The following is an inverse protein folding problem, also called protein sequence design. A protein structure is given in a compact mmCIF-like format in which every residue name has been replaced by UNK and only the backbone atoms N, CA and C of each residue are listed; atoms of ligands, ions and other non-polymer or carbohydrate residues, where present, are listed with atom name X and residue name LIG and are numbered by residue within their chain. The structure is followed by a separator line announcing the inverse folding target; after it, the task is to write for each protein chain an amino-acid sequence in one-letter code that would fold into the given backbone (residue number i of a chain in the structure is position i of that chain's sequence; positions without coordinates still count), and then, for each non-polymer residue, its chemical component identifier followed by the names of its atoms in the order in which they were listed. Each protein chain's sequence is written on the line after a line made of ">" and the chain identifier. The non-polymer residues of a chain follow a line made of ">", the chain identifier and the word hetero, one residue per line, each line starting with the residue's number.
data_IF_166880858771
#
_entry.id   IF_166880858771
#
_cell.length_a   1.000
_cell.length_b   1.000
_cell.length_c   1.000
_cell.angle_alpha   90.00
_cell.angle_beta   90.00
_cell.angle_gamma   90.00
#
_symmetry.space_group_name_H-M   'P 1'
#
loop_
_entity.id
_entity.type
_entity.pdbx_description
1 polymer ?
#
# COMPACT_ATOMS: atom_id res chain seq x y z
N UNK A 1 -5.01 -20.87 -18.29
CA UNK A 1 -6.25 -21.10 -17.12
C UNK A 1 -5.56 -20.65 -16.23
N UNK A 2 -6.25 -19.62 -15.64
CA UNK A 2 -5.52 -18.79 -14.51
C UNK A 2 -6.15 -20.07 -13.32
N UNK A 3 -5.13 -20.55 -12.78
CA UNK A 3 -4.72 -21.42 -11.06
C UNK A 3 -5.20 -20.55 -10.26
N UNK A 4 -5.81 -20.69 -9.69
CA UNK A 4 -5.95 -20.31 -8.49
C UNK A 4 -5.53 -20.33 -7.50
N UNK A 5 -5.10 -18.75 -7.04
CA UNK A 5 -3.95 -18.62 -6.00
C UNK A 5 -4.32 -19.20 -4.40
N UNK A 6 -4.38 -20.50 -4.73
CA UNK A 6 -4.32 -21.35 -3.40
C UNK A 6 -3.17 -21.46 -2.97
N UNK A 7 -3.11 -22.23 -1.27
CA UNK A 7 -1.84 -22.02 -0.87
C UNK A 7 -0.95 -23.08 -1.53
N UNK A 8 -1.42 -24.68 -2.07
CA UNK A 8 -1.02 -25.27 -2.86
C UNK A 8 -0.14 -24.84 -4.10
N UNK A 9 -1.04 -24.50 -4.64
CA UNK A 9 -0.23 -23.86 -6.10
C UNK A 9 0.54 -22.46 -5.54
N UNK A 10 0.55 -21.85 -4.90
CA UNK A 10 1.42 -21.07 -4.88
C UNK A 10 3.40 -21.85 -4.08
N UNK A 11 2.44 -22.38 -3.07
CA UNK A 11 3.93 -23.70 -2.71
C UNK A 11 4.73 -24.39 -4.31
N UNK A 12 3.68 -24.76 -4.83
CA UNK A 12 4.10 -25.22 -5.76
C UNK A 12 4.92 -24.59 -6.91
N UNK A 13 4.73 -23.78 -7.29
CA UNK A 13 5.40 -22.81 -7.83
C UNK A 13 6.55 -22.37 -7.45
N UNK A 14 6.30 -21.75 -5.80
CA UNK A 14 7.44 -21.22 -5.29
C UNK A 14 8.82 -22.54 -5.53
N UNK A 15 8.19 -23.82 -5.19
CA UNK A 15 9.32 -25.00 -5.35
C UNK A 15 10.18 -24.75 -6.71
N UNK A 16 9.15 -25.00 -7.60
CA UNK A 16 9.73 -24.90 -9.32
C UNK A 16 10.55 -23.48 -8.99
N UNK A 17 10.88 -22.63 -8.48
CA UNK A 17 11.43 -21.47 -8.63
C UNK A 17 12.42 -21.65 -7.83
N UNK A 18 12.58 -22.17 -7.27
CA UNK A 18 13.71 -22.66 -5.73
C UNK A 18 14.72 -23.71 -6.63
N UNK A 19 13.58 -24.61 -7.40
CA UNK A 19 14.67 -25.72 -8.22
C UNK A 19 15.58 -25.24 -9.09
N UNK A 20 14.76 -24.41 -10.37
CA UNK A 20 15.38 -23.59 -10.91
C UNK A 20 16.51 -22.40 -10.78
N UNK A 21 16.69 -22.04 -9.37
CA UNK A 21 17.72 -21.35 -8.92
C UNK A 21 18.65 -22.15 -8.29
N UNK A 22 18.37 -23.61 -7.83
CA UNK A 22 19.06 -24.59 -7.26
C UNK A 22 19.73 -23.98 -5.69
N UNK A 23 18.56 -23.25 -5.11
CA UNK A 23 18.76 -22.57 -3.67
C UNK A 23 16.95 -24.02 -3.04
N UNK A 24 16.67 -24.61 -3.25
CA UNK A 24 15.60 -25.33 -2.65
C UNK A 24 16.52 -26.36 -1.66
N UNK A 25 16.24 -26.35 -0.56
CA UNK A 25 16.48 -26.53 0.70
C UNK A 25 17.95 -25.49 1.43
N UNK A 26 18.20 -24.58 0.80
CA UNK A 26 19.00 -23.78 1.05
C UNK A 26 18.33 -22.43 1.66
N UNK A 27 17.11 -22.21 1.63
CA UNK A 27 16.22 -21.05 2.25
C UNK A 27 16.07 -21.36 3.60
N UNK A 28 16.71 -20.10 4.25
CA UNK A 28 16.78 -20.21 5.40
C UNK A 28 15.00 -19.82 6.11
N UNK A 29 14.37 -18.55 5.31
CA UNK A 29 13.11 -18.32 5.84
C UNK A 29 12.51 -17.47 4.62
N UNK A 30 11.07 -17.17 4.46
CA UNK A 30 10.71 -16.19 3.86
C UNK A 30 9.84 -14.93 4.64
N UNK A 31 10.06 -13.69 4.06
CA UNK A 31 9.41 -12.78 4.35
C UNK A 31 7.83 -12.30 3.78
N UNK A 32 6.93 -12.63 4.53
CA UNK A 32 5.69 -12.06 3.76
C UNK A 32 4.83 -11.06 4.62
N UNK A 33 3.86 -11.16 3.63
CA UNK A 33 2.65 -9.56 4.14
C UNK A 33 1.65 -10.16 5.01
N UNK A 34 2.03 -11.04 5.51
CA UNK A 34 0.74 -11.93 6.30
C UNK A 34 -0.77 -12.74 6.09
N UNK A 35 -0.64 -12.38 4.05
CA UNK A 35 -1.47 -12.68 3.83
C UNK A 35 -2.10 -14.77 3.72
N UNK A 36 -2.94 -14.67 4.33
CA UNK A 36 -3.10 -16.25 4.63
C UNK A 36 -2.91 -17.35 3.92
N UNK A 37 -3.04 -17.02 2.92
CA UNK A 37 -2.91 -18.06 1.28
C UNK A 37 -1.43 -17.98 1.25
N UNK A 38 -0.56 -17.23 1.13
CA UNK A 38 0.75 -17.00 1.34
C UNK A 38 1.67 -17.76 2.60
N UNK A 39 1.32 -17.42 3.59
CA UNK A 39 1.73 -17.83 4.98
C UNK A 39 1.41 -19.25 4.81
N UNK A 40 0.05 -20.16 4.28
CA UNK A 40 -0.09 -21.52 4.06
C UNK A 40 0.62 -21.80 3.24
N UNK A 41 1.14 -21.27 2.13
CA UNK A 41 2.13 -21.81 1.45
C UNK A 41 3.08 -22.01 1.30
N UNK A 42 3.88 -20.67 2.28
CA UNK A 42 5.51 -21.00 2.63
C UNK A 42 5.23 -21.91 3.94
N UNK A 43 4.42 -22.38 4.40
CA UNK A 43 3.84 -23.62 5.97
C UNK A 43 4.58 -25.50 5.14
N UNK A 44 4.50 -24.77 3.07
CA UNK A 44 4.65 -26.32 2.46
C UNK A 44 5.72 -26.25 1.91
N UNK A 45 6.46 -24.96 2.20
CA UNK A 45 8.27 -25.20 1.70
C UNK A 45 9.28 -25.77 2.72
N UNK A 46 10.30 -26.23 2.34
CA UNK A 46 11.23 -27.09 2.70
C UNK A 46 12.01 -26.37 3.47
N UNK A 47 11.87 -24.98 4.56
CA UNK A 47 12.63 -23.88 5.22
C UNK A 47 13.45 -24.16 6.10
N UNK A 48 14.28 -23.62 6.48
CA UNK A 48 15.57 -24.58 7.57
C UNK A 48 14.86 -23.47 8.83
N UNK A 49 14.01 -22.84 8.57
CA UNK A 49 13.79 -22.26 10.16
C UNK A 49 11.95 -22.10 9.66
N UNK A 50 11.64 -22.68 10.82
CA UNK A 50 10.02 -22.74 11.01
C UNK A 50 9.56 -20.71 11.13
N UNK A 51 8.63 -21.24 9.88
CA UNK A 51 8.41 -19.62 9.98
C UNK A 51 7.46 -19.20 10.86
N UNK A 52 6.54 -20.00 10.73
CA UNK A 52 5.27 -20.03 11.98
C UNK A 52 6.23 -19.47 13.48
N UNK A 53 7.00 -20.51 14.24
CA UNK A 53 7.67 -20.15 15.35
C UNK A 53 8.09 -18.55 15.82
N UNK A 54 8.54 -18.03 14.97
CA UNK A 54 9.46 -17.02 14.63
C UNK A 54 8.75 -15.34 14.15
N UNK A 55 6.90 -15.68 13.97
CA UNK A 55 6.51 -14.67 13.40
C UNK A 55 7.12 -13.58 11.85
N UNK A 56 7.95 -14.15 11.36
CA UNK A 56 8.55 -13.67 10.63
C UNK A 56 7.55 -12.93 9.45
N UNK A 57 7.38 -11.79 9.51
CA UNK A 57 6.18 -10.81 9.00
C UNK A 57 7.64 -10.00 8.15
N UNK A 58 6.72 -9.49 6.81
CA UNK A 58 7.09 -8.16 6.25
C UNK A 58 7.11 -6.93 7.37
N UNK A 59 7.92 -6.58 8.03
CA UNK A 59 8.23 -5.14 9.01
C UNK A 59 7.50 -3.94 8.22
N UNK A 60 7.84 -3.94 7.09
CA UNK A 60 6.78 -2.41 5.70
C UNK A 60 5.42 -2.44 6.35
N UNK A 61 5.27 -4.20 5.54
CA UNK A 61 3.66 -4.33 5.89
C UNK A 61 3.26 -4.07 7.27
N UNK A 62 3.82 -5.02 8.39
CA UNK A 62 3.15 -4.46 9.80
C UNK A 62 3.24 -2.87 10.14
N UNK A 63 4.44 -1.89 10.20
CA UNK A 63 4.06 -0.58 10.10
C UNK A 63 2.61 -0.08 9.43
N UNK A 64 2.54 -0.71 8.19
CA UNK A 64 1.44 -0.08 7.38
C UNK A 64 0.25 -0.70 8.01
N UNK A 65 0.39 -1.96 8.40
CA UNK A 65 -0.92 -2.34 9.22
C UNK A 65 -1.63 -1.56 10.81
N UNK A 66 -0.71 -0.78 11.55
CA UNK A 66 -0.73 -0.62 12.18
C UNK A 66 -0.55 1.48 12.48
N UNK A 67 -0.25 1.90 11.18
CA UNK A 67 -0.82 2.99 10.76
C UNK A 67 -2.20 3.18 10.00
N UNK A 68 -2.90 2.06 9.41
CA UNK A 68 -3.76 1.84 8.82
C UNK A 68 -5.20 1.87 9.81
N UNK A 69 -4.41 1.57 11.13
CA UNK A 69 -5.43 0.61 12.18
C UNK A 69 -5.69 2.01 13.21
N UNK A 70 -4.72 3.26 13.36
CA UNK A 70 -4.56 4.41 14.37
C UNK A 70 -5.61 5.17 12.95
N UNK A 71 -5.69 5.42 11.68
CA UNK A 71 -6.35 5.93 10.93
C UNK A 71 -8.54 5.51 10.77
N UNK A 72 -7.96 4.48 11.05
CA UNK A 72 -9.55 4.21 11.27
C UNK A 72 -10.40 4.97 12.48
N UNK A 73 -9.39 5.64 13.33
CA UNK A 73 -10.32 6.60 14.72
C UNK A 73 -11.41 7.28 13.80
N UNK A 74 -12.13 8.27 14.46
CA UNK A 74 -13.25 8.68 13.84
C UNK A 74 -12.88 9.98 13.10
N UNK A 75 -12.05 10.80 14.56
CA UNK A 75 -11.42 12.09 13.52
C UNK A 75 -10.83 11.76 12.62
N UNK A 76 -9.77 10.91 12.55
CA UNK A 76 -8.87 10.95 11.57
C UNK A 76 -9.88 10.56 10.21
N UNK A 77 -10.50 9.38 10.52
CA UNK A 77 -11.26 9.35 9.17
C UNK A 77 -12.17 10.08 8.43
N UNK A 78 -13.02 10.67 9.45
CA UNK A 78 -13.55 12.17 8.70
C UNK A 78 -12.84 13.24 7.97
N UNK A 79 -12.21 13.42 8.96
CA UNK A 79 -10.68 14.36 8.13
C UNK A 79 -10.54 13.78 6.67
N UNK A 80 -10.22 12.66 6.56
CA UNK A 80 -9.71 11.89 5.29
C UNK A 80 -10.66 12.48 4.41
N UNK A 81 -11.67 11.61 4.60
CA UNK A 81 -13.21 12.07 3.63
C UNK A 81 -13.45 13.24 3.63
N UNK A 82 -13.25 14.24 4.23
CA UNK A 82 -13.26 15.70 3.94
C UNK A 82 -12.69 15.81 2.92
N UNK A 83 -11.13 16.15 2.96
CA UNK A 83 -10.03 16.33 2.34
C UNK A 83 -9.78 15.34 0.48
N UNK A 84 -10.46 13.87 1.15
CA UNK A 84 -10.87 13.55 -0.60
C UNK A 84 -11.73 13.77 -0.93
N UNK A 85 -12.59 14.09 -0.33
CA UNK A 85 -14.08 15.03 -1.40
C UNK A 85 -13.06 15.97 -2.17
N UNK A 86 -12.81 17.12 -1.38
CA UNK A 86 -12.57 18.45 -2.00
C UNK A 86 -11.25 18.37 -2.44
N UNK A 87 -10.39 17.47 -2.69
CA UNK A 87 -9.73 16.97 -3.82
C UNK A 87 -10.44 16.16 -4.85
N UNK A 88 -11.31 15.38 -4.85
CA UNK A 88 -12.25 14.74 -5.83
C UNK A 88 -12.99 16.38 -6.76
N UNK A 89 -13.06 17.30 -5.79
CA UNK A 89 -13.92 18.32 -6.61
C UNK A 89 -12.83 19.07 -7.67
N UNK A 90 -11.81 19.49 -7.35
CA UNK A 90 -10.61 20.26 -8.05
C UNK A 90 -10.55 19.01 -9.05
N UNK A 91 -10.35 17.85 -9.11
CA UNK A 91 -9.91 16.82 -10.14
C UNK A 91 -10.99 16.40 -11.29
N UNK A 92 -12.60 16.64 -10.88
CA UNK A 92 -13.70 16.44 -11.76
C UNK A 92 -13.88 17.66 -12.43
N UNK A 93 -13.83 19.02 -12.03
CA UNK A 93 -14.96 20.03 -12.83
C UNK A 93 -12.92 20.78 -13.05
N UNK A 94 -13.15 20.76 -14.70
CA UNK A 94 -12.51 21.38 -14.99
C UNK A 94 -12.26 23.07 -14.64
N UNK A 95 -13.05 23.54 -14.30
CA UNK A 95 -13.26 25.09 -13.47
C UNK A 95 -12.83 24.96 -12.44
N UNK A 96 -13.01 24.12 -11.54
CA UNK A 96 -12.58 24.64 -10.28
C UNK A 96 -10.85 24.25 -10.34
N UNK A 97 -10.36 23.29 -10.74
CA UNK A 97 -8.96 23.21 -11.26
C UNK A 97 -8.35 24.35 -12.34
N UNK A 98 -8.54 24.99 -12.85
CA UNK A 98 -8.22 26.22 -13.81
C UNK A 98 -8.38 27.33 -12.87
N UNK A 99 -9.51 27.59 -12.11
CA UNK A 99 -9.47 28.60 -10.91
C UNK A 99 -8.61 28.30 -9.66
N UNK A 100 -8.34 27.34 -8.96
CA UNK A 100 -6.84 26.44 -8.20
C UNK A 100 -5.83 26.73 -10.03
N UNK A 101 -5.56 26.60 -10.62
CA UNK A 101 -4.11 27.11 -11.27
C UNK A 101 -3.67 28.25 -11.43
N UNK A 102 -5.09 29.13 -11.50
CA UNK A 102 -4.62 30.95 -11.64
C UNK A 102 -4.15 31.52 -10.40
N UNK A 103 -5.03 30.75 -9.19
CA UNK A 103 -4.52 31.01 -7.98
C UNK A 103 -3.32 30.84 -7.02
N UNK A 104 -2.71 30.04 -7.37
CA UNK A 104 -1.27 28.98 -7.44
C UNK A 104 -0.60 30.18 -8.78
N UNK A 105 -0.70 30.73 -9.72
CA UNK A 105 0.23 31.91 -10.18
C UNK A 105 0.11 32.93 -9.28
N UNK A 106 -1.01 33.69 -9.25
CA UNK A 106 -1.54 34.77 -8.20
C UNK A 106 -0.46 34.93 -6.58
N UNK A 107 -0.45 33.88 -6.33
CA UNK A 107 0.27 33.52 -4.90
C UNK A 107 1.75 33.04 -4.94
N UNK A 108 2.37 33.08 -6.50
CA UNK A 108 3.94 32.73 -6.95
C UNK A 108 4.00 31.31 -6.50
N UNK A 109 3.24 30.07 -6.71
CA UNK A 109 3.77 28.87 -6.36
C UNK A 109 3.42 27.93 -7.58
N UNK A 110 3.95 26.97 -7.68
CA UNK A 110 4.33 26.04 -9.00
C UNK A 110 2.51 25.25 -9.18
N UNK A 111 2.50 25.66 -10.70
CA UNK A 111 0.94 24.90 -11.16
C UNK A 111 1.01 23.21 -10.65
N UNK A 112 0.36 22.79 -10.10
CA UNK A 112 0.35 21.70 -9.43
C UNK A 112 -1.02 20.72 -9.16
N UNK A 113 -1.51 19.71 -9.79
CA UNK A 113 -2.77 19.38 -9.11
C UNK A 113 -2.87 18.94 -8.01
N UNK A 114 -3.49 18.46 -7.08
CA UNK A 114 -3.95 17.88 -5.91
C UNK A 114 -3.96 16.42 -6.05
N UNK A 115 -3.51 15.72 -5.17
CA UNK A 115 -3.00 14.40 -4.78
C UNK A 115 -4.39 13.65 -4.40
N UNK A 116 -4.88 12.76 -4.90
CA UNK A 116 -6.00 11.79 -4.47
C UNK A 116 -5.41 10.60 -3.04
N UNK A 117 -6.04 10.48 -2.39
CA UNK A 117 -5.99 9.17 -1.60
C UNK A 117 -6.36 7.99 -2.06
N UNK A 118 -5.67 7.09 -2.24
CA UNK A 118 -5.40 6.02 -2.83
C UNK A 118 -5.20 4.64 -1.67
N UNK A 119 -6.25 3.88 -1.55
CA UNK A 119 -6.48 2.90 -0.44
C UNK A 119 -4.96 2.03 -0.53
N UNK A 120 -4.59 1.19 -2.02
CA UNK A 120 -3.41 0.43 -1.99
C UNK A 120 -2.13 1.29 -2.34
N UNK A 121 -1.81 2.39 -2.37
CA UNK A 121 -0.93 3.24 -2.03
C UNK A 121 -0.48 3.47 -0.34
N UNK A 122 0.23 3.08 0.34
CA UNK A 122 0.92 3.73 1.54
C UNK A 122 0.54 4.84 2.10
N UNK A 123 1.08 5.95 1.14
CA UNK A 123 1.49 7.03 1.70
C UNK A 123 0.61 7.74 1.34
N UNK A 124 -0.41 7.65 0.09
CA UNK A 124 -1.29 8.52 -0.54
C UNK A 124 -2.30 9.30 0.14
N UNK A 125 -2.21 9.20 2.00
CA UNK A 125 -3.12 10.03 2.72
C UNK A 125 -2.48 11.43 3.41
N UNK A 126 -0.78 10.65 3.47
CA UNK A 126 -0.23 11.70 3.76
C UNK A 126 0.39 12.63 2.47
N UNK A 127 0.78 12.04 1.06
CA UNK A 127 0.90 13.16 0.12
C UNK A 127 -0.31 13.88 -0.58
N UNK A 128 -1.78 13.43 0.07
CA UNK A 128 -2.69 14.34 -0.14
C UNK A 128 -3.05 15.25 0.82
N UNK A 129 -2.36 15.43 1.71
CA UNK A 129 -2.96 16.33 3.19
C UNK A 129 -1.89 17.22 3.14
N UNK A 130 -0.51 16.59 2.58
CA UNK A 130 0.74 17.26 2.42
C UNK A 130 0.77 18.77 0.91
N UNK A 131 -0.45 17.97 -0.11
CA UNK A 131 -0.33 18.71 -0.93
C UNK A 131 -1.60 19.52 -0.76
N UNK A 132 -2.44 19.18 0.01
CA UNK A 132 -3.16 20.66 0.63
C UNK A 132 -3.01 21.94 1.16
N UNK A 133 -2.25 21.30 2.61
CA UNK A 133 -1.55 22.14 3.15
C UNK A 133 -0.79 23.14 2.38
N UNK A 134 0.20 22.42 1.06
CA UNK A 134 0.96 23.64 0.18
C UNK A 134 0.16 24.68 -0.88
N UNK A 135 -1.48 24.04 -0.49
CA UNK A 135 -2.21 24.62 -1.43
C UNK A 135 -3.20 25.66 -0.43
N UNK A 136 -2.43 26.24 0.59
CA UNK A 136 -3.40 26.72 1.81
C UNK A 136 -3.56 28.47 1.41
N UNK A 137 -2.37 28.43 0.84
CA UNK A 137 -1.84 30.36 1.00
C UNK A 137 -2.86 31.03 0.12
#
# INVERSE_FOLDING_TARGET
>A
MEERHTAVNLAEKLTHILDDWEINGKVLTVITDNAKNVVNAVKLLPLTIDNENMDVTCAAHSLQLAISTALKDEIFSELIKQCSSLVGHFKHSNEAKQSLFKKQEQVGIPHQSLVQYCKTRWNSIYLMLDRLLQNRT
#
